data_IF_626912425489
#
_entry.id   IF_626912425489
#
_cell.length_a   1.000
_cell.length_b   1.000
_cell.length_c   1.000
_cell.angle_alpha   90.00
_cell.angle_beta   90.00
_cell.angle_gamma   90.00
#
_symmetry.space_group_name_H-M   'P 1'
#
loop_
_entity.id
_entity.type
_entity.pdbx_description
1 polymer ?
#
# COMPACT_ATOMS: atom_id res chain seq x y z
N UNK A 1 -15.91 -13.73 -22.06
CA UNK A 1 -14.45 -15.06 -21.68
C UNK A 1 -13.28 -14.72 -21.84
N UNK A 2 -13.19 -13.65 -22.81
CA UNK A 2 -11.49 -13.13 -23.29
C UNK A 2 -10.41 -12.61 -22.16
N UNK A 3 -10.86 -11.98 -21.33
CA UNK A 3 -9.79 -11.11 -20.58
C UNK A 3 -9.91 -11.92 -18.68
N UNK A 4 -10.75 -13.09 -18.72
CA UNK A 4 -10.29 -13.75 -17.51
C UNK A 4 -8.71 -14.75 -17.63
N UNK A 5 -8.65 -15.02 -19.07
CA UNK A 5 -7.18 -15.43 -19.39
C UNK A 5 -5.61 -14.53 -19.23
N UNK A 6 -6.00 -13.15 -19.43
CA UNK A 6 -5.06 -12.55 -19.71
C UNK A 6 -4.34 -12.25 -18.42
N UNK A 7 -2.73 -12.05 -18.59
CA UNK A 7 -1.79 -11.74 -17.31
C UNK A 7 -2.68 -10.44 -16.46
N UNK A 8 -2.16 -9.74 -15.76
CA UNK A 8 -2.18 -8.37 -15.10
C UNK A 8 -1.67 -7.26 -16.45
N UNK A 9 -0.18 -7.72 -16.67
CA UNK A 9 0.32 -7.25 -17.51
C UNK A 9 -0.20 -6.99 -18.80
N UNK A 10 -1.29 -7.71 -19.73
CA UNK A 10 -1.77 -7.23 -20.60
C UNK A 10 -3.33 -6.56 -20.76
N UNK A 11 -3.54 -7.26 -19.14
CA UNK A 11 -4.48 -6.40 -18.81
C UNK A 11 -4.31 -4.48 -18.34
N UNK A 12 -3.27 -4.22 -17.74
CA UNK A 12 -2.91 -3.09 -17.86
C UNK A 12 -2.46 -2.31 -19.00
N UNK A 13 -2.26 -2.94 -20.21
CA UNK A 13 -1.68 -2.44 -21.48
C UNK A 13 -2.77 -2.21 -22.13
N UNK A 14 -4.05 -3.03 -21.85
CA UNK A 14 -5.49 -2.50 -22.62
C UNK A 14 -5.87 -1.48 -21.65
N UNK A 15 -5.62 -1.26 -20.63
CA UNK A 15 -6.19 -0.47 -19.80
C UNK A 15 -5.75 0.77 -20.12
N UNK A 16 -4.62 0.91 -20.22
CA UNK A 16 -4.12 2.52 -21.37
C UNK A 16 -4.52 3.04 -22.66
N UNK A 17 -5.42 1.41 -23.27
CA UNK A 17 -5.96 2.19 -24.25
C UNK A 17 -7.50 2.58 -24.03
N UNK A 18 -7.55 2.81 -22.62
CA UNK A 18 -9.16 2.63 -22.40
C UNK A 18 -10.15 1.78 -22.57
N UNK A 19 -9.67 0.59 -22.65
CA UNK A 19 -10.24 -1.22 -22.97
C UNK A 19 -11.27 -1.19 -21.29
N UNK A 20 -12.52 -1.26 -21.46
CA UNK A 20 -13.29 -1.14 -20.62
C UNK A 20 -13.79 -2.45 -20.05
N UNK A 21 -13.15 -3.48 -20.96
CA UNK A 21 -12.97 -4.91 -20.52
C UNK A 21 -12.50 -5.49 -19.58
N UNK A 22 -10.98 -4.95 -20.08
CA UNK A 22 -9.77 -4.88 -19.33
C UNK A 22 -9.86 -4.06 -17.90
N UNK A 23 -10.71 -3.02 -17.42
CA UNK A 23 -11.01 -2.63 -16.73
C UNK A 23 -11.90 -3.44 -15.43
N UNK A 24 -13.03 -4.09 -16.27
CA UNK A 24 -13.98 -4.96 -15.56
C UNK A 24 -12.81 -6.37 -14.98
N UNK A 25 -12.34 -6.73 -15.53
CA UNK A 25 -11.69 -8.07 -15.12
C UNK A 25 -10.64 -7.45 -14.12
N UNK A 26 -9.81 -5.97 -14.06
CA UNK A 26 -9.05 -6.22 -12.98
C UNK A 26 -9.49 -5.72 -11.69
N UNK A 27 -11.21 -4.70 -12.14
CA UNK A 27 -11.97 -4.93 -10.72
C UNK A 27 -12.52 -5.95 -9.98
N UNK A 28 -12.76 -6.76 -11.27
CA UNK A 28 -13.59 -8.26 -10.92
C UNK A 28 -12.06 -8.87 -9.63
N UNK A 29 -11.05 -9.21 -10.33
CA UNK A 29 -9.88 -9.79 -9.69
C UNK A 29 -9.65 -8.84 -7.77
N UNK A 30 -9.63 -7.58 -8.06
CA UNK A 30 -9.31 -6.96 -6.89
C UNK A 30 -9.69 -5.97 -6.35
N UNK A 31 -10.85 -5.83 -6.16
CA UNK A 31 -11.97 -5.61 -5.35
C UNK A 31 -12.29 -5.95 -4.21
N UNK A 32 -12.44 -7.12 -3.97
CA UNK A 32 -12.84 -7.98 -2.64
C UNK A 32 -11.92 -7.83 -2.00
N UNK A 33 -10.58 -8.16 -2.80
CA UNK A 33 -9.25 -8.43 -1.67
C UNK A 33 -8.84 -7.13 -1.30
N UNK A 34 -8.72 -5.88 -2.41
CA UNK A 34 -8.42 -4.86 -1.50
C UNK A 34 -9.56 -3.86 -0.23
N UNK A 35 -10.57 -4.50 -0.74
CA UNK A 35 -11.73 -3.92 0.36
C UNK A 35 -11.48 -4.68 1.52
N UNK A 36 -11.17 -5.83 1.83
CA UNK A 36 -10.73 -6.60 3.19
C UNK A 36 -9.78 -5.80 3.65
N UNK A 37 -8.99 -5.56 2.47
CA UNK A 37 -7.60 -5.05 3.47
C UNK A 37 -7.97 -3.95 4.07
N UNK A 38 -8.54 -2.78 2.93
CA UNK A 38 -8.79 -1.49 3.65
C UNK A 38 -9.69 -1.69 4.93
N UNK A 39 -10.81 -2.33 4.54
CA UNK A 39 -11.44 -2.97 6.02
C UNK A 39 -11.17 -2.97 7.39
N UNK A 40 -9.64 -3.74 7.03
CA UNK A 40 -9.48 -3.81 8.27
C UNK A 40 -7.80 -3.12 8.63
N UNK A 41 -7.81 -2.05 8.15
CA UNK A 41 -7.17 -1.08 8.46
C UNK A 41 -8.24 -0.08 9.18
N UNK A 42 -9.26 0.67 8.19
CA UNK A 42 -9.95 1.13 8.78
C UNK A 42 -11.08 0.84 10.20
N UNK A 43 -11.77 -0.26 10.07
CA UNK A 43 -12.71 -1.22 10.91
C UNK A 43 -13.83 -0.05 10.67
N UNK A 44 -14.07 0.12 9.12
CA UNK A 44 -15.22 0.94 8.71
C UNK A 44 -15.59 0.67 7.26
N UNK A 45 -16.82 -0.17 7.20
CA UNK A 45 -17.00 -1.08 5.58
C UNK A 45 -17.23 -0.01 4.81
N UNK A 46 -17.97 0.96 5.29
CA UNK A 46 -18.31 2.60 4.36
C UNK A 46 -16.96 3.60 3.59
N UNK A 47 -16.51 3.94 4.40
CA UNK A 47 -15.11 4.63 4.51
C UNK A 47 -13.86 3.53 3.72
N UNK A 48 -14.02 2.41 3.47
CA UNK A 48 -13.09 1.40 3.07
C UNK A 48 -13.85 1.16 1.60
N UNK A 49 -15.31 1.02 1.32
CA UNK A 49 -15.64 1.17 0.38
C UNK A 49 -15.26 2.53 -0.79
N UNK A 50 -15.56 3.56 -0.19
CA UNK A 50 -15.12 4.32 -0.67
C UNK A 50 -13.54 5.05 -1.38
N UNK A 51 -12.61 4.34 -0.45
CA UNK A 51 -11.05 4.12 -0.61
C UNK A 51 -10.78 3.49 -1.91
N UNK A 52 -11.78 2.36 -1.96
CA UNK A 52 -11.94 1.07 -3.22
C UNK A 52 -12.31 1.82 -4.42
N UNK A 53 -13.58 2.56 -3.97
CA UNK A 53 -13.94 3.08 -5.21
C UNK A 53 -13.07 4.53 -6.07
N UNK A 54 -12.26 5.33 -5.26
CA UNK A 54 -11.70 6.35 -5.41
C UNK A 54 -10.41 5.56 -6.22
N UNK A 55 -9.70 4.70 -5.51
CA UNK A 55 -8.79 4.02 -6.20
C UNK A 55 -9.35 3.68 -7.92
N UNK A 56 -9.86 2.81 -7.91
CA UNK A 56 -11.09 2.51 -8.97
C UNK A 56 -10.90 3.47 -10.46
N UNK A 57 -11.13 4.34 -9.88
CA UNK A 57 -11.82 5.84 -10.73
C UNK A 57 -10.30 6.47 -11.02
N UNK A 58 -9.35 6.39 -9.84
CA UNK A 58 -8.27 6.96 -10.47
C UNK A 58 -7.39 6.11 -11.23
N UNK A 59 -7.75 4.76 -10.92
CA UNK A 59 -6.90 4.29 -11.63
C UNK A 59 -7.43 3.72 -13.68
N UNK A 60 -8.70 3.90 -13.59
CA UNK A 60 -9.30 4.16 -15.05
C UNK A 60 -8.77 5.72 -15.38
N UNK A 61 -9.39 6.90 -15.27
CA UNK A 61 -8.95 7.99 -14.77
C UNK A 61 -7.48 8.70 -15.75
N UNK A 62 -6.65 8.17 -14.92
CA UNK A 62 -5.20 8.15 -14.88
C UNK A 62 -4.44 7.05 -15.47
N UNK A 63 -5.25 6.30 -16.27
CA UNK A 63 -4.94 4.72 -16.54
C UNK A 63 -3.68 5.08 -17.82
N UNK A 64 -3.56 6.20 -18.72
CA UNK A 64 -2.50 6.30 -19.85
C UNK A 64 -1.34 6.59 -19.45
N UNK A 65 -1.46 7.26 -18.42
CA UNK A 65 -0.06 7.94 -17.39
C UNK A 65 0.40 7.40 -16.33
N UNK A 66 -0.34 6.36 -15.86
CA UNK A 66 0.54 5.35 -14.95
C UNK A 66 1.35 4.49 -15.08
N UNK A 67 2.55 4.44 -14.82
CA UNK A 67 3.94 3.82 -14.91
C UNK A 67 3.95 2.56 -13.67
N UNK A 68 3.29 1.41 -13.85
CA UNK A 68 3.54 0.76 -12.99
C UNK A 68 4.90 -0.44 -13.04
N UNK A 69 5.64 0.25 -12.01
CA UNK A 69 7.22 -0.56 -12.14
C UNK A 69 7.25 -2.03 -11.10
N UNK A 70 6.11 -1.78 -10.92
CA UNK A 70 6.19 -3.49 -10.14
C UNK A 70 4.75 -4.33 -10.25
N UNK A 71 4.36 -4.79 -10.09
CA UNK A 71 2.96 -5.71 -10.41
C UNK A 71 1.98 -5.04 -9.99
N UNK A 72 0.82 -5.30 -10.81
CA UNK A 72 -0.39 -4.83 -10.60
C UNK A 72 -0.93 -4.60 -8.90
N UNK A 73 -0.78 -6.05 -8.45
CA UNK A 73 -1.42 -6.55 -6.95
C UNK A 73 -0.37 -5.17 -5.85
N UNK A 74 0.85 -5.26 -6.54
CA UNK A 74 2.04 -4.18 -4.93
C UNK A 74 1.14 -3.00 -5.76
N UNK A 75 1.37 -2.59 -7.00
CA UNK A 75 1.06 -0.59 -7.03
C UNK A 75 -0.59 -0.75 -6.28
N UNK A 76 -1.24 -1.60 -6.47
CA UNK A 76 -3.12 -1.32 -5.89
C UNK A 76 -2.75 -1.57 -4.41
N UNK A 77 -2.16 -2.43 -4.05
CA UNK A 77 -2.08 -2.36 -2.14
C UNK A 77 -1.20 -1.23 -2.22
N UNK A 78 -0.52 -0.59 -2.65
CA UNK A 78 0.32 0.41 -2.27
C UNK A 78 -0.54 1.83 -2.48
N UNK A 79 -1.18 2.03 -3.37
CA UNK A 79 -2.44 3.04 -3.20
C UNK A 79 -3.25 3.04 -1.94
N UNK A 80 -3.58 1.33 -1.92
CA UNK A 80 -4.80 1.51 -0.54
C UNK A 80 -4.25 2.62 0.74
N UNK A 81 -2.77 1.75 1.12
CA UNK A 81 -2.14 1.98 2.06
C UNK A 81 -2.11 3.49 2.13
N UNK A 82 -1.74 3.95 1.23
CA UNK A 82 -1.51 5.77 0.89
C UNK A 82 -3.24 6.48 1.17
N UNK A 83 -3.92 5.94 0.82
CA UNK A 83 -5.01 6.50 1.12
C UNK A 83 -5.94 6.41 2.01
N UNK A 84 -5.56 5.40 2.74
CA UNK A 84 -6.44 4.95 4.39
C UNK A 84 -5.04 5.63 4.96
N UNK A 85 -4.08 5.87 4.92
CA UNK A 85 -3.18 6.62 6.09
C UNK A 85 -3.39 8.24 5.47
N UNK A 86 -3.69 8.43 4.22
CA UNK A 86 -4.30 9.71 4.12
C UNK A 86 -5.51 10.32 4.81
N UNK A 87 -6.52 9.34 5.04
CA UNK A 87 -7.99 9.45 5.65
C UNK A 87 -7.90 9.55 7.17
N UNK A 88 -6.72 8.75 7.56
CA UNK A 88 -6.56 8.52 9.35
C UNK A 88 -5.82 10.08 9.67
N UNK A 89 -4.52 10.41 8.93
CA UNK A 89 -3.96 11.74 9.54
C UNK A 89 -4.59 13.04 9.69
N UNK A 90 -5.78 13.00 8.25
CA UNK A 90 -6.75 14.24 8.43
C UNK A 90 -7.87 13.68 9.32
N UNK A 91 -8.50 12.70 9.79
CA UNK A 91 -8.98 12.77 11.22
C UNK A 91 -8.28 12.96 12.21
N UNK A 92 -7.34 12.62 12.46
CA UNK A 92 -6.69 12.71 14.18
C UNK A 92 -6.29 13.84 13.79
N UNK A 93 -5.96 15.02 12.52
CA UNK A 93 -6.00 16.69 12.55
C UNK A 93 -6.85 16.79 13.24
N UNK A 94 -8.36 16.63 12.57
CA UNK A 94 -9.55 16.99 13.02
C UNK A 94 -9.84 16.93 14.26
N UNK A 95 -9.52 15.67 15.25
CA UNK A 95 -9.50 15.77 16.83
C UNK A 95 -8.81 16.48 17.60
N UNK A 96 -7.85 17.05 16.88
CA UNK A 96 -6.31 18.05 17.66
C UNK A 96 -6.98 18.97 17.10
N UNK A 97 -7.58 19.68 16.22
CA UNK A 97 -7.66 21.09 16.00
C UNK A 97 -9.41 21.30 15.85
N UNK A 98 -9.91 21.17 16.67
CA UNK A 98 -11.22 21.65 17.08
C UNK A 98 -11.00 23.09 17.55
N UNK A 99 -10.00 23.69 17.52
CA UNK A 99 -9.57 25.08 18.36
C UNK A 99 -9.27 26.13 17.13
N UNK A 100 -8.91 25.21 15.70
CA UNK A 100 -7.99 26.22 15.03
C UNK A 100 -8.91 25.81 13.56
N UNK A 101 -9.95 25.76 13.41
CA UNK A 101 -10.89 25.16 12.16
C UNK A 101 -11.19 26.06 10.91
N UNK A 102 -11.23 27.89 11.40
CA UNK A 102 -11.49 28.42 10.78
C UNK A 102 -10.13 29.33 9.67
N UNK A 103 -9.06 28.68 10.18
CA UNK A 103 -8.03 29.08 8.65
C UNK A 103 -7.85 28.24 7.64
N UNK A 104 -8.33 26.93 7.62
CA UNK A 104 -8.26 26.14 7.02
C UNK A 104 -8.88 25.50 5.58
N UNK A 105 -10.02 25.86 5.84
CA UNK A 105 -11.51 25.74 5.19
C UNK A 105 -11.00 26.57 3.95
N UNK A 106 -10.02 27.35 3.46
CA UNK A 106 -10.21 28.66 2.34
C UNK A 106 -9.09 27.94 1.22
N UNK A 107 -8.21 26.61 1.03
CA UNK A 107 -7.50 26.31 0.46
C UNK A 107 -7.65 24.86 0.00
N UNK A 108 -8.32 24.70 -1.19
CA UNK A 108 -8.60 23.58 -1.87
C UNK A 108 -7.54 23.60 -2.62
N UNK A 109 -6.08 22.80 -2.23
CA UNK A 109 -5.20 22.43 -3.41
C UNK A 109 -4.87 21.13 -3.04
N UNK A 110 -4.83 20.14 -3.40
CA UNK A 110 -3.56 18.71 -3.17
C UNK A 110 -2.27 19.58 -2.97
N UNK A 111 -1.98 19.33 -1.65
CA UNK A 111 -1.51 20.28 -1.23
C UNK A 111 0.25 18.82 -1.16
N UNK A 112 1.54 20.19 -1.60
CA UNK A 112 2.83 19.54 -1.70
C UNK A 112 3.10 18.80 -0.53
N UNK A 113 2.26 19.08 1.01
CA UNK A 113 2.37 18.75 2.00
C UNK A 113 2.15 16.86 1.86
N UNK A 114 0.79 16.79 1.74
CA UNK A 114 1.38 15.08 1.64
C UNK A 114 1.85 14.17 0.79
N UNK A 115 2.87 15.07 0.06
CA UNK A 115 4.11 14.38 -0.45
C UNK A 115 5.22 14.55 0.56
N UNK A 116 5.46 15.56 1.05
CA UNK A 116 6.67 15.51 2.02
C UNK A 116 6.09 14.67 3.00
N UNK A 117 5.24 14.97 3.77
CA UNK A 117 4.58 13.55 4.81
C UNK A 117 4.85 12.06 4.57
N UNK A 118 4.69 11.73 3.23
CA UNK A 118 4.80 10.59 2.99
C UNK A 118 6.33 10.15 2.40
N UNK A 119 7.22 11.06 2.27
CA UNK A 119 8.82 11.23 1.90
C UNK A 119 9.26 10.89 3.38
N UNK A 120 8.92 11.78 3.73
CA UNK A 120 9.22 11.86 5.44
C UNK A 120 8.84 10.54 6.42
N UNK A 121 8.32 10.29 6.08
CA UNK A 121 8.00 8.82 7.02
C UNK A 121 8.61 7.28 6.08
N UNK A 122 8.33 7.55 4.55
CA UNK A 122 9.01 6.97 3.58
C UNK A 122 10.72 6.71 4.22
N UNK A 123 11.49 7.49 4.50
CA UNK A 123 12.70 7.66 4.80
C UNK A 123 13.15 6.99 6.40
N UNK A 124 12.18 7.33 7.38
CA UNK A 124 11.68 7.33 9.16
C UNK A 124 11.98 5.64 8.63
N UNK A 125 10.96 5.24 8.06
CA UNK A 125 11.02 3.62 8.08
C UNK A 125 12.27 3.26 7.43
N UNK A 126 12.64 3.52 6.25
CA UNK A 126 13.94 2.95 5.73
C UNK A 126 15.35 2.92 6.94
N UNK A 127 15.25 4.60 7.85
CA UNK A 127 16.26 4.17 8.29
C UNK A 127 15.93 3.59 9.84
N UNK A 128 14.71 3.35 9.86
CA UNK A 128 14.67 1.98 11.11
C UNK A 128 14.56 0.60 10.39
N UNK A 129 14.38 0.41 9.23
CA UNK A 129 14.99 -0.89 8.54
C UNK A 129 16.41 -0.95 8.78
N UNK A 130 17.07 0.17 8.50
CA UNK A 130 18.17 -0.06 8.24
C UNK A 130 19.13 -0.17 10.10
N UNK A 131 19.07 -0.18 10.78
CA UNK A 131 18.73 -0.53 11.90
C UNK A 131 18.60 -1.84 12.67
N UNK A 132 17.51 -2.65 12.05
CA UNK A 132 17.60 -4.10 12.27
C UNK A 132 18.85 -4.85 12.42
N UNK A 133 19.05 -5.90 13.17
CA UNK A 133 20.08 -6.84 13.29
C UNK A 133 20.27 -7.32 11.91
N UNK A 134 21.50 -7.17 11.11
CA UNK A 134 21.92 -7.87 9.64
C UNK A 134 20.85 -8.47 9.37
N UNK A 135 21.31 -9.88 9.53
CA UNK A 135 20.29 -11.04 9.11
C UNK A 135 18.51 -10.56 8.82
N UNK A 136 18.33 -10.05 9.72
CA UNK A 136 16.87 -9.54 9.97
C UNK A 136 16.30 -8.73 8.98
N UNK A 137 17.46 -7.95 9.04
CA UNK A 137 17.12 -6.56 7.53
C UNK A 137 17.19 -7.22 6.63
N UNK A 138 18.14 -8.29 6.25
CA UNK A 138 18.27 -8.57 5.19
C UNK A 138 17.41 -9.47 4.17
N UNK A 139 16.54 -10.63 5.45
CA UNK A 139 15.33 -11.03 5.10
C UNK A 139 14.24 -10.76 4.79
N UNK A 140 14.10 -8.97 5.80
CA UNK A 140 12.78 -7.97 5.59
C UNK A 140 12.71 -7.78 4.49
N UNK A 141 14.06 -6.86 3.76
CA UNK A 141 14.46 -6.45 2.38
C UNK A 141 14.17 -7.47 1.18
N UNK A 142 14.49 -8.63 1.03
CA UNK A 142 14.95 -9.63 0.32
C UNK A 142 12.58 -10.15 -0.42
N UNK A 143 12.11 -10.33 0.87
CA UNK A 143 10.64 -10.05 1.16
C UNK A 143 9.80 -8.94 0.52
N UNK A 144 10.56 -7.59 1.16
CA UNK A 144 9.74 -6.47 0.76
C UNK A 144 9.79 -6.05 -0.68
N UNK A 145 11.22 -5.99 -0.92
CA UNK A 145 11.70 -4.89 -2.43
C UNK A 145 11.88 -6.14 -3.38
N UNK A 146 12.55 -7.50 -3.56
CA UNK A 146 12.51 -8.49 -4.48
C UNK A 146 11.05 -9.02 -4.06
N UNK A 147 10.12 -9.03 -3.33
CA UNK A 147 8.90 -9.38 -3.58
C UNK A 147 9.17 -11.16 -3.18
N UNK A 148 10.08 -11.92 -2.89
CA UNK A 148 10.76 -12.86 -2.58
C UNK A 148 9.73 -13.39 -1.68
N UNK A 149 8.77 -14.82 -1.89
CA UNK A 149 8.22 -15.55 -0.99
C UNK A 149 9.15 -16.03 0.54
N UNK A 150 9.09 -16.39 1.30
CA UNK A 150 9.12 -16.89 2.21
C UNK A 150 10.01 -18.43 1.96
N UNK A 151 9.69 -19.25 1.14
CA UNK A 151 10.63 -20.49 0.47
C UNK A 151 11.53 -20.00 -0.42
N UNK A 152 11.68 -19.01 -1.04
CA UNK A 152 12.52 -18.47 -2.39
C UNK A 152 13.73 -18.20 -1.14
N UNK A 153 13.48 -17.00 -0.04
CA UNK A 153 14.68 -16.04 0.98
C UNK A 153 15.14 -17.67 1.52
N UNK A 154 14.26 -18.44 2.29
CA UNK A 154 15.06 -19.49 2.65
C UNK A 154 16.18 -20.44 1.55
N UNK A 155 15.78 -20.69 0.58
CA UNK A 155 16.42 -21.62 -0.46
C UNK A 155 17.53 -20.59 -0.80
N UNK A 156 17.89 -19.32 -0.95
CA UNK A 156 18.62 -17.92 -1.34
C UNK A 156 19.68 -18.31 0.08
N UNK A 157 18.71 -17.83 1.08
CA UNK A 157 19.90 -17.81 2.38
C UNK A 157 19.86 -19.24 2.68
N UNK A 158 19.98 -20.17 2.57
CA UNK A 158 20.02 -21.55 3.52
C UNK A 158 19.90 -21.77 4.72
N UNK A 159 18.49 -21.17 4.93
CA UNK A 159 18.05 -21.02 6.27
C UNK A 159 16.73 -22.21 5.97
N UNK A 160 16.14 -22.21 7.27
CA UNK A 160 14.76 -23.15 6.97
C UNK A 160 13.53 -22.03 6.66
N UNK A 161 12.06 -22.34 6.59
CA UNK A 161 10.82 -21.54 5.96
C UNK A 161 10.39 -20.58 7.50
N UNK A 162 10.75 -21.43 8.98
CA UNK A 162 10.73 -21.42 10.07
C UNK A 162 11.60 -19.83 10.63
N UNK A 163 12.84 -19.90 10.32
CA UNK A 163 13.99 -19.13 10.53
C UNK A 163 13.50 -17.89 9.91
N UNK A 164 13.00 -17.61 8.28
CA UNK A 164 12.64 -16.67 7.57
C UNK A 164 11.28 -16.00 8.27
N UNK A 165 10.48 -16.87 8.72
CA UNK A 165 9.07 -16.56 9.42
C UNK A 165 9.46 -15.55 10.38
N UNK A 166 9.80 -16.45 11.52
CA UNK A 166 10.27 -15.89 12.82
C UNK A 166 10.91 -14.04 12.77
N UNK A 167 12.36 -14.02 11.74
CA UNK A 167 12.86 -12.97 11.53
C UNK A 167 11.55 -11.56 11.04
N UNK A 168 11.44 -12.01 9.85
CA UNK A 168 9.96 -11.17 9.82
C UNK A 168 9.15 -10.87 10.46
N UNK A 169 8.30 -11.96 11.29
CA UNK A 169 7.55 -11.54 12.53
C UNK A 169 8.44 -10.60 13.59
N UNK A 170 9.85 -11.14 13.90
CA UNK A 170 10.61 -10.03 14.68
C UNK A 170 10.56 -8.84 14.39
N UNK A 171 11.14 -8.57 13.21
CA UNK A 171 11.19 -7.22 12.13
C UNK A 171 9.86 -6.04 12.56
N UNK A 172 8.73 -6.79 12.11
CA UNK A 172 7.20 -6.73 12.05
C UNK A 172 6.80 -5.92 13.44
N UNK A 173 7.70 -6.39 15.11
CA UNK A 173 7.44 -6.51 15.98
C UNK A 173 8.23 -4.80 16.22
N UNK A 174 9.49 -4.99 16.01
CA UNK A 174 10.37 -3.60 16.29
C UNK A 174 10.02 -2.68 15.66
N UNK A 175 9.59 -2.71 13.81
CA UNK A 175 9.17 -1.30 13.05
C UNK A 175 7.84 -1.08 14.21
N UNK A 176 6.42 -2.30 14.29
CA UNK A 176 5.41 -1.36 15.16
C UNK A 176 5.51 -1.04 16.48
N UNK A 177 6.62 -1.11 16.77
CA UNK A 177 6.86 -0.68 18.51
C UNK A 177 7.40 1.02 18.33
N UNK A 178 7.61 1.50 16.89
CA UNK A 178 8.45 2.44 16.46
C UNK A 178 7.25 3.48 16.13
N UNK A 179 6.14 2.40 14.91
CA UNK A 179 5.07 3.28 14.08
C UNK A 179 4.57 3.34 14.96
N UNK A 180 3.74 2.41 15.74
CA UNK A 180 2.15 1.68 16.40
C UNK A 180 1.64 1.75 15.22
N UNK A 181 0.55 2.09 15.66
CA UNK A 181 -0.91 1.53 14.46
C UNK A 181 -0.38 1.73 12.94
N UNK A 182 0.40 2.75 12.57
CA UNK A 182 0.74 3.26 11.11
C UNK A 182 1.32 1.73 10.95
N UNK A 183 2.21 1.10 11.68
CA UNK A 183 2.61 -0.60 10.99
C UNK A 183 2.05 -1.55 10.87
N UNK A 184 0.47 -1.68 11.33
CA UNK A 184 -0.27 -2.31 10.74
C UNK A 184 -0.75 -2.06 9.44
N UNK A 185 -0.45 -1.23 8.86
CA UNK A 185 -0.33 -0.46 7.53
C UNK A 185 0.07 -0.79 6.45
N UNK A 186 1.46 -1.17 6.61
CA UNK A 186 2.41 -1.66 5.60
C UNK A 186 2.82 -3.09 5.75
N UNK A 187 2.01 -4.01 6.56
CA UNK A 187 2.19 -4.89 6.48
C UNK A 187 1.19 -5.83 5.63
#
# INVERSE_FOLDING_TARGET
MEYRKRSDQELIALLKQQDHGSFTEIYRRYWAVLFRHARKMLYDDEEASDIIQDIFTLLWTKAVDIEINSSLSSYLYAMVRHKVFTRISRSKLKNAHLDSLESFIQNGVYSTDDWIQEKELTASIESEVARLPGKMREIFELSRKEHLSYQQIAERLKVTDHTVRKQISNALKVLKTKFGVFFSLLV
#
